data_IF_331075031712
#
_entry.id   IF_331075031712
#
_cell.length_a   1.000
_cell.length_b   1.000
_cell.length_c   1.000
_cell.angle_alpha   90.00
_cell.angle_beta   90.00
_cell.angle_gamma   90.00
#
_symmetry.space_group_name_H-M   'P 1'
#
loop_
_entity.id
_entity.type
_entity.pdbx_description
1 polymer ?
#
# COMPACT_ATOMS: atom_id res chain seq x y z
N UNK A 1 3.19 8.55 -4.12
CA UNK A 1 4.30 7.60 -5.07
C UNK A 1 5.67 8.05 -5.15
N UNK A 2 6.83 7.58 -4.35
CA UNK A 2 8.04 8.36 -4.28
C UNK A 2 8.92 7.82 -5.45
N UNK A 3 8.87 6.30 -5.47
CA UNK A 3 10.46 5.54 -5.69
C UNK A 3 10.22 5.56 -7.47
N UNK A 4 8.62 4.79 -7.73
CA UNK A 4 8.88 4.39 -8.96
C UNK A 4 8.69 5.43 -10.44
N UNK A 5 8.31 6.64 -10.06
CA UNK A 5 8.47 8.21 -10.68
C UNK A 5 9.82 8.67 -10.86
N UNK A 6 10.16 8.30 -9.85
CA UNK A 6 11.84 8.76 -9.80
C UNK A 6 12.39 7.27 -11.13
N UNK A 7 12.94 6.55 -11.06
CA UNK A 7 13.17 5.49 -11.74
C UNK A 7 12.34 5.97 -13.31
N UNK A 8 11.55 6.08 -12.96
CA UNK A 8 10.86 6.69 -14.73
C UNK A 8 11.38 7.59 -15.25
N UNK A 9 11.54 8.72 -14.62
CA UNK A 9 12.24 9.78 -14.80
C UNK A 9 13.41 9.16 -15.07
N UNK A 10 14.41 9.16 -14.59
CA UNK A 10 15.58 8.63 -14.62
C UNK A 10 15.88 7.70 -15.65
N UNK A 11 15.52 6.63 -15.94
CA UNK A 11 15.54 5.68 -16.53
C UNK A 11 14.97 4.97 -18.03
N UNK A 12 13.56 6.25 -17.53
CA UNK A 12 12.74 5.79 -18.97
C UNK A 12 11.96 7.21 -19.75
N UNK A 13 12.89 8.34 -19.11
CA UNK A 13 12.79 9.48 -19.88
C UNK A 13 11.67 9.92 -20.07
N UNK A 14 10.79 9.62 -18.68
CA UNK A 14 9.60 9.95 -18.36
C UNK A 14 9.58 11.69 -18.36
N UNK A 15 9.04 12.78 -18.38
CA UNK A 15 8.87 13.46 -17.88
C UNK A 15 7.14 14.37 -17.21
N UNK A 16 7.28 14.12 -15.90
CA UNK A 16 6.03 15.31 -15.49
C UNK A 16 6.15 16.29 -15.22
N UNK A 17 5.40 17.38 -15.83
CA UNK A 17 5.53 18.82 -15.45
C UNK A 17 5.14 19.16 -14.07
N UNK A 18 4.09 18.47 -13.75
CA UNK A 18 3.39 18.75 -12.38
C UNK A 18 3.59 17.50 -11.77
N UNK A 19 4.45 18.13 -10.58
CA UNK A 19 4.07 16.76 -9.30
C UNK A 19 3.22 16.82 -7.94
N UNK A 20 2.87 16.49 -7.31
CA UNK A 20 1.48 16.60 -6.13
C UNK A 20 2.26 15.24 -5.35
N UNK A 21 2.66 15.90 -3.90
CA UNK A 21 3.01 15.21 -2.95
C UNK A 21 2.14 15.29 -1.92
N UNK A 22 1.13 14.19 -1.52
CA UNK A 22 -0.20 14.48 -0.13
C UNK A 22 0.39 13.62 0.62
N UNK A 23 2.10 13.46 1.05
CA UNK A 23 2.06 13.34 2.64
C UNK A 23 2.36 13.67 3.78
N UNK A 24 1.77 14.95 3.52
CA UNK A 24 1.49 16.25 4.84
C UNK A 24 -0.63 16.00 5.07
N UNK A 25 -1.12 15.16 3.78
CA UNK A 25 -2.62 14.78 4.27
C UNK A 25 -2.62 13.97 5.44
N UNK A 26 -3.31 14.12 6.29
CA UNK A 26 -3.40 13.20 7.68
C UNK A 26 -4.33 12.03 7.78
N UNK A 27 -5.02 12.16 6.56
CA UNK A 27 -6.07 10.58 6.48
C UNK A 27 -5.08 9.76 5.54
N UNK A 28 -4.31 10.63 4.77
CA UNK A 28 -3.39 9.69 3.72
C UNK A 28 -1.84 8.57 4.82
N UNK A 29 -1.70 8.98 5.73
CA UNK A 29 -0.72 8.80 6.50
C UNK A 29 -1.88 8.05 7.93
N UNK A 30 -2.78 7.94 7.83
CA UNK A 30 -3.14 7.58 8.99
C UNK A 30 -3.31 5.83 9.00
N UNK A 31 -2.67 5.40 9.82
CA UNK A 31 -2.78 3.62 10.33
C UNK A 31 -4.32 3.65 11.60
N UNK A 32 -5.12 2.98 11.29
CA UNK A 32 -6.41 2.68 11.96
C UNK A 32 -6.96 1.78 12.17
N UNK A 33 -6.85 0.89 13.82
CA UNK A 33 -7.30 -0.72 13.66
C UNK A 33 -8.84 -0.47 13.38
N UNK A 34 -9.91 -1.29 12.95
CA UNK A 34 -11.60 -1.35 12.74
C UNK A 34 -11.46 -3.08 13.64
N UNK A 35 -13.00 -2.99 13.61
CA UNK A 35 -13.35 -4.70 13.93
C UNK A 35 -13.57 -5.32 13.10
N UNK A 36 -13.21 -5.11 11.91
CA UNK A 36 -12.87 -6.04 10.34
C UNK A 36 -11.58 -6.51 10.44
N UNK A 37 -10.59 -5.28 10.50
CA UNK A 37 -9.35 -5.08 10.17
C UNK A 37 -8.88 -3.65 10.32
N UNK A 38 -7.54 -3.60 9.48
CA UNK A 38 -6.23 -2.37 9.72
C UNK A 38 -6.82 -1.62 8.31
N UNK A 39 -7.10 -0.53 8.66
CA UNK A 39 -7.23 0.64 7.56
C UNK A 39 -6.05 1.16 7.44
N UNK A 40 -5.53 1.28 6.14
CA UNK A 40 -4.43 2.15 6.03
C UNK A 40 -4.36 3.51 4.95
N UNK A 41 -3.85 4.28 5.31
CA UNK A 41 -3.49 5.32 4.60
C UNK A 41 -2.87 5.59 3.12
N UNK A 42 -3.29 5.57 1.99
CA UNK A 42 -2.37 5.71 1.11
C UNK A 42 -0.88 5.88 1.00
N UNK A 43 -0.71 6.86 1.75
CA UNK A 43 0.65 7.40 1.95
C UNK A 43 1.61 7.18 3.10
N UNK A 44 0.68 6.25 3.54
CA UNK A 44 1.47 5.02 4.95
C UNK A 44 2.67 4.27 3.76
N UNK A 45 3.81 4.43 4.42
CA UNK A 45 4.92 3.75 3.86
C UNK A 45 5.09 2.25 4.45
N UNK A 46 6.19 1.08 3.65
CA UNK A 46 5.82 -0.23 3.73
C UNK A 46 6.66 -0.55 4.62
N UNK A 47 7.30 0.39 5.46
CA UNK A 47 8.11 0.26 6.84
C UNK A 47 6.65 0.32 8.06
N UNK A 48 5.96 1.29 8.00
CA UNK A 48 5.16 2.41 8.94
C UNK A 48 4.11 0.58 9.01
N UNK A 49 3.61 0.06 7.77
CA UNK A 49 2.75 -1.05 7.71
C UNK A 49 3.50 -2.00 8.35
N UNK A 50 4.65 -2.88 7.97
CA UNK A 50 5.34 -3.20 8.47
C UNK A 50 5.47 -3.94 10.05
N UNK A 51 5.87 -2.82 10.62
CA UNK A 51 5.28 -2.39 12.30
C UNK A 51 4.30 -2.74 12.67
N UNK A 52 3.15 -1.49 12.53
CA UNK A 52 2.06 -1.91 12.86
C UNK A 52 1.53 -3.33 12.42
N UNK A 53 1.67 -3.70 11.62
CA UNK A 53 1.01 -5.28 11.21
C UNK A 53 1.69 -5.95 12.17
N UNK A 54 2.96 -5.85 12.56
CA UNK A 54 3.38 -6.89 13.32
C UNK A 54 3.26 -7.31 14.95
N UNK A 55 3.22 -5.64 15.31
CA UNK A 55 2.25 -5.61 16.95
C UNK A 55 0.85 -6.43 16.85
N UNK A 56 -0.23 -6.36 15.74
CA UNK A 56 -1.34 -6.64 15.62
C UNK A 56 -0.60 -8.37 15.94
N UNK A 57 0.27 -8.72 15.16
CA UNK A 57 0.47 -10.33 15.42
C UNK A 57 0.92 -10.40 16.68
N UNK A 58 1.66 -9.63 17.15
CA UNK A 58 1.72 -9.88 18.74
C UNK A 58 1.06 -10.22 19.57
N UNK A 59 0.28 -8.97 19.81
CA UNK A 59 -1.33 -8.30 20.17
C UNK A 59 -2.07 -9.97 20.37
N UNK A 60 -2.29 -10.49 18.86
CA UNK A 60 -4.23 -10.84 18.56
C UNK A 60 -3.36 -12.68 18.57
N UNK A 61 -4.68 -13.53 18.48
CA UNK A 61 -4.40 -14.63 18.15
C UNK A 61 -4.23 -15.03 16.57
N UNK A 62 -3.43 -16.07 16.35
CA UNK A 62 -2.97 -16.53 14.98
C UNK A 62 -3.98 -16.45 13.77
N UNK A 63 -5.10 -16.57 14.19
CA UNK A 63 -6.37 -17.12 13.73
C UNK A 63 -6.95 -15.70 12.97
N UNK A 64 -6.77 -14.85 13.46
CA UNK A 64 -7.18 -13.58 13.48
C UNK A 64 -6.02 -12.60 12.72
N UNK A 65 -4.62 -13.49 12.46
CA UNK A 65 -3.81 -12.66 12.24
C UNK A 65 -2.63 -12.71 10.66
N UNK A 66 -3.38 -14.07 10.40
CA UNK A 66 -2.61 -14.71 9.62
C UNK A 66 -2.54 -13.88 7.78
N UNK A 67 -3.07 -13.03 7.42
CA UNK A 67 -3.00 -12.03 6.26
C UNK A 67 -1.75 -11.16 6.76
N UNK A 68 -1.67 -10.72 7.91
CA UNK A 68 -0.78 -9.84 8.61
C UNK A 68 0.95 -10.40 8.63
N UNK A 69 0.62 -11.93 8.97
CA UNK A 69 1.62 -12.34 8.67
C UNK A 69 2.38 -12.56 7.50
N UNK A 70 1.75 -12.89 6.76
CA UNK A 70 2.12 -13.51 5.56
C UNK A 70 2.13 -11.75 4.72
N UNK A 71 2.00 -10.88 5.02
CA UNK A 71 2.61 -9.96 4.40
C UNK A 71 3.60 -9.29 4.71
N UNK A 72 3.96 -9.45 6.27
CA UNK A 72 5.63 -9.14 6.99
C UNK A 72 6.61 -10.49 6.27
N UNK A 73 6.16 -11.49 6.39
CA UNK A 73 6.98 -12.45 5.27
C UNK A 73 7.48 -11.93 4.33
N UNK A 74 6.49 -11.47 3.42
CA UNK A 74 6.95 -10.77 1.95
C UNK A 74 7.27 -9.92 2.12
N UNK A 75 7.33 -8.92 2.96
CA UNK A 75 8.44 -7.58 3.20
C UNK A 75 9.46 -7.75 3.50
N UNK A 76 10.09 -9.13 3.91
CA UNK A 76 11.22 -9.37 4.83
C UNK A 76 12.02 -9.34 3.57
N UNK A 77 11.43 -10.18 2.18
CA UNK A 77 12.11 -10.59 1.21
C UNK A 77 12.11 -9.41 -0.22
N UNK A 78 11.41 -8.03 0.46
CA UNK A 78 10.75 -7.00 -0.55
C UNK A 78 12.28 -5.52 -0.05
N UNK A 79 13.16 -6.03 -1.10
CA UNK A 79 13.97 -4.48 -0.91
C UNK A 79 14.71 -4.35 0.00
N UNK A 80 15.69 -3.08 0.23
CA UNK A 80 16.07 -2.78 1.42
C UNK A 80 15.05 -1.65 2.00
N UNK A 81 15.49 -1.65 3.55
CA UNK A 81 14.91 -1.00 4.29
C UNK A 81 14.75 0.44 3.72
N UNK A 82 15.51 1.07 2.36
CA UNK A 82 15.80 2.99 1.97
C UNK A 82 14.10 2.79 1.11
N UNK A 83 14.14 1.69 0.53
CA UNK A 83 12.93 1.38 -0.41
C UNK A 83 11.85 1.21 0.70
N UNK A 84 11.97 0.55 1.62
CA UNK A 84 10.44 0.57 2.57
C UNK A 84 10.15 1.55 3.02
N UNK A 85 11.30 2.32 2.99
CA UNK A 85 10.88 3.96 4.48
C UNK A 85 10.18 4.58 3.12
N UNK A 86 10.44 4.61 2.01
CA UNK A 86 9.77 6.40 1.01
C UNK A 86 8.85 5.68 0.24
N UNK A 87 8.37 4.09 -0.17
CA UNK A 87 7.33 3.88 -0.84
C UNK A 87 6.15 3.60 -0.04
N UNK A 88 5.48 3.81 -0.60
CA UNK A 88 3.77 3.89 -0.05
C UNK A 88 3.26 3.17 -0.52
N UNK A 89 2.42 2.46 0.32
CA UNK A 89 0.83 1.01 -0.18
C UNK A 89 0.49 1.67 -1.10
N UNK A 90 -0.37 3.05 -1.63
CA UNK A 90 -0.77 3.24 -2.72
C UNK A 90 -0.26 3.75 -3.80
N UNK A 91 0.92 3.94 -3.73
CA UNK A 91 1.68 3.79 -4.33
C UNK A 91 2.41 2.73 -5.31
N UNK A 92 2.55 1.25 -4.25
CA UNK A 92 3.07 0.21 -4.79
C UNK A 92 1.96 -0.17 -5.68
N UNK A 93 0.44 -0.11 -4.70
CA UNK A 93 -0.81 -0.42 -5.71
C UNK A 93 -1.16 -0.12 -7.22
N UNK A 94 -1.17 1.52 -6.94
CA UNK A 94 -1.58 2.14 -8.15
C UNK A 94 -0.26 2.00 -9.44
N UNK A 95 1.25 1.66 -8.71
CA UNK A 95 2.16 1.32 -9.99
C UNK A 95 1.12 0.15 -10.91
N UNK A 96 1.22 -0.59 -10.03
CA UNK A 96 0.01 -1.69 -11.07
C UNK A 96 1.10 -2.85 -11.49
N UNK A 97 2.42 -3.08 -10.94
CA UNK A 97 3.50 -3.72 -11.53
C UNK A 97 2.97 -5.21 -11.81
N UNK A 98 3.24 -5.92 -13.00
CA UNK A 98 3.00 -7.44 -13.13
C UNK A 98 3.42 -8.00 -12.15
N UNK A 99 4.60 -7.82 -11.90
CA UNK A 99 5.89 -8.73 -10.72
C UNK A 99 5.59 -7.76 -9.22
N UNK A 100 4.24 -7.30 -8.46
CA UNK A 100 4.19 -6.72 -7.41
C UNK A 100 4.48 -8.31 -6.84
N UNK A 101 4.85 -8.15 -5.54
CA UNK A 101 4.47 -9.08 -4.42
C UNK A 101 3.15 -9.08 -3.66
N UNK A 102 3.02 -7.29 -3.20
CA UNK A 102 2.04 -6.76 -2.53
C UNK A 102 0.40 -7.23 -2.90
N UNK A 103 0.41 -6.78 -3.98
CA UNK A 103 -0.87 -6.47 -4.89
C UNK A 103 -1.44 -7.91 -4.90
N UNK A 104 -1.14 -9.49 -5.21
CA UNK A 104 -1.84 -10.30 -5.04
C UNK A 104 -2.27 -11.15 -4.03
N UNK A 105 -1.26 -10.61 -3.05
CA UNK A 105 -1.63 -10.89 -1.69
C UNK A 105 -2.69 -9.95 -0.94
N UNK A 106 -2.65 -9.03 -1.47
CA UNK A 106 -3.97 -8.15 -1.03
C UNK A 106 -5.36 -8.34 -1.45
N UNK A 107 -5.14 -9.02 -3.37
CA UNK A 107 -6.01 -9.38 -3.74
C UNK A 107 -6.90 -10.37 -2.86
N UNK A 108 -5.69 -11.65 -2.63
CA UNK A 108 -6.38 -12.84 -2.33
C UNK A 108 -6.62 -12.43 -0.86
N UNK A 109 -6.24 -11.57 0.26
CA UNK A 109 -7.01 -11.32 0.99
C UNK A 109 -8.76 -10.79 1.02
N UNK A 110 -8.46 -9.90 -0.08
CA UNK A 110 -10.47 -9.40 0.01
C UNK A 110 -9.98 -8.13 0.04
N UNK A 111 -9.10 -7.55 0.07
CA UNK A 111 -8.83 -6.14 0.40
C UNK A 111 -9.86 -5.18 -0.55
N UNK A 112 -10.06 -4.05 0.55
CA UNK A 112 -10.60 -3.34 -0.58
C UNK A 112 -10.09 -2.00 -0.48
N UNK A 113 -10.16 -0.97 -1.49
CA UNK A 113 -9.69 0.60 -1.35
C UNK A 113 -10.85 1.20 -1.46
N UNK A 114 -10.83 2.06 -1.06
CA UNK A 114 -11.22 3.94 -0.50
C UNK A 114 -10.76 4.44 -1.78
N UNK A 115 -12.25 5.04 -2.56
CA UNK A 115 -11.78 5.97 -3.87
C UNK A 115 -12.31 7.30 -3.52
N UNK A 116 -11.52 8.43 -3.61
CA UNK A 116 -12.16 9.75 -3.19
C UNK A 116 -11.97 10.93 -4.82
N UNK A 117 -12.73 11.45 -4.88
CA UNK A 117 -12.59 12.63 -5.85
C UNK A 117 -13.12 14.00 -5.49
N UNK A 118 -13.41 14.93 -5.93
CA UNK A 118 -13.66 16.04 -5.37
C UNK A 118 -15.51 16.17 -4.74
N UNK A 119 -16.47 15.06 -5.82
CA UNK A 119 -17.95 14.92 -5.51
C UNK A 119 -18.21 13.31 -5.22
N UNK A 120 -17.05 12.75 -5.64
CA UNK A 120 -17.18 11.45 -5.01
C UNK A 120 -16.69 10.83 -4.04
N UNK A 121 -16.60 9.07 -3.44
CA UNK A 121 -16.59 8.69 -2.37
C UNK A 121 -17.13 7.12 -3.07
N UNK A 122 -16.02 6.35 -3.61
CA UNK A 122 -16.25 5.09 -3.40
C UNK A 122 -15.43 4.05 -3.17
N UNK A 123 -15.98 2.66 -2.44
CA UNK A 123 -15.38 1.58 -2.13
C UNK A 123 -15.78 0.67 -2.98
N UNK A 124 -14.18 -0.35 -3.30
CA UNK A 124 -14.69 -1.28 -4.20
C UNK A 124 -13.22 -2.37 -4.03
N UNK A 125 -13.60 -3.55 -4.38
CA UNK A 125 -12.56 -4.69 -4.05
C UNK A 125 -11.22 -4.36 -5.11
N UNK A 126 -9.51 -4.23 -4.40
CA UNK A 126 -8.88 -4.44 -4.72
C UNK A 126 -8.85 -5.36 -6.08
N UNK A 127 -9.59 -6.52 -6.46
CA UNK A 127 -9.62 -7.29 -7.97
C UNK A 127 -10.39 -6.66 -8.77
N UNK A 128 -10.96 -5.79 -8.32
CA UNK A 128 -11.77 -4.52 -9.28
C UNK A 128 -10.72 -3.62 -10.25
N UNK A 129 -9.82 -2.92 -9.47
CA UNK A 129 -8.89 -2.33 -9.98
C UNK A 129 -8.30 -2.76 -11.43
N UNK A 130 -7.66 -4.02 -11.58
CA UNK A 130 -7.01 -4.32 -12.47
C UNK A 130 -7.51 -5.34 -13.56
N UNK A 131 -9.17 -5.52 -13.44
CA UNK A 131 -9.68 -6.38 -14.35
C UNK A 131 -9.59 -5.13 -15.57
N UNK A 132 -9.23 -3.45 -15.59
CA UNK A 132 -9.34 -2.94 -16.77
C UNK A 132 -7.55 -2.58 -17.26
N UNK A 133 -6.91 -3.31 -16.51
CA UNK A 133 -5.69 -2.89 -16.47
C UNK A 133 -4.94 -3.82 -17.82
#
# INVERSE_FOLDING_TARGET
MRWFVGVEVQYKNQLYPVLINPINVAELTSIQETSTGMVFGAAVTLTAMEEALKEQVTLKHESRTRVFAAIIEMLRWFAGKQIRNAAAIGGNIMTASPISDLNPLLTAAGATLTLRSKSQYEVLFLSMLYLWL
#
